data_IF_996282103305
#
_entry.id   IF_996282103305
#
_cell.length_a   1.000
_cell.length_b   1.000
_cell.length_c   1.000
_cell.angle_alpha   90.00
_cell.angle_beta   90.00
_cell.angle_gamma   90.00
#
_symmetry.space_group_name_H-M   'P 1'
#
loop_
_entity.id
_entity.type
_entity.pdbx_description
1 polymer ?
#
# COMPACT_ATOMS: atom_id res chain seq x y z
N UNK A 1 -11.39 -9.00 -13.98
CA UNK A 1 -10.07 -8.60 -13.82
C UNK A 1 -9.92 -9.04 -12.26
N UNK A 2 -8.89 -9.75 -11.78
CA UNK A 2 -8.93 -10.09 -10.49
C UNK A 2 -8.09 -9.19 -9.65
N UNK A 3 -8.63 -8.21 -8.56
CA UNK A 3 -7.74 -7.40 -7.62
C UNK A 3 -7.30 -7.89 -6.34
N UNK A 4 -6.31 -8.46 -5.89
CA UNK A 4 -5.67 -8.65 -4.84
C UNK A 4 -6.02 -7.24 -3.96
N UNK A 5 -6.03 -7.22 -2.21
CA UNK A 5 -6.21 -6.73 -1.31
C UNK A 5 -4.72 -6.36 -1.10
N UNK A 6 -4.42 -4.63 -1.12
CA UNK A 6 -2.77 -4.72 -0.87
C UNK A 6 -2.46 -5.96 0.84
N UNK A 7 -1.25 -5.49 0.68
CA UNK A 7 -0.59 -6.36 1.79
C UNK A 7 0.95 -5.72 2.20
N UNK A 8 0.79 -5.71 3.67
CA UNK A 8 2.69 -5.49 3.77
C UNK A 8 3.09 -6.53 4.47
N UNK A 9 2.91 -6.24 5.75
CA UNK A 9 3.26 -7.02 6.74
C UNK A 9 1.98 -8.07 7.48
N UNK A 10 0.65 -7.22 6.82
CA UNK A 10 -0.35 -7.96 7.24
C UNK A 10 -1.11 -7.29 5.83
N UNK A 11 -2.32 -8.06 5.76
CA UNK A 11 -3.28 -7.28 5.28
C UNK A 11 -3.78 -5.99 5.51
N UNK A 12 -4.11 -5.13 4.39
CA UNK A 12 -4.59 -4.02 5.03
C UNK A 12 -6.15 -4.01 5.48
N UNK A 13 -6.77 -4.90 5.10
CA UNK A 13 -7.99 -5.48 6.03
C UNK A 13 -7.68 -5.87 7.41
N UNK A 14 -6.52 -6.39 7.89
CA UNK A 14 -7.21 -6.60 9.41
C UNK A 14 -6.61 -5.43 10.36
N UNK A 15 -6.65 -5.78 11.67
CA UNK A 15 -6.26 -4.40 12.51
C UNK A 15 -5.10 -3.84 12.68
N UNK A 16 -4.34 -3.17 11.90
CA UNK A 16 -3.11 -2.86 11.39
C UNK A 16 -3.39 -1.32 11.36
N UNK A 17 -2.23 -0.75 11.35
CA UNK A 17 -1.96 1.18 10.90
C UNK A 17 -2.08 1.32 9.71
N UNK A 18 -1.56 0.56 8.65
CA UNK A 18 -2.38 0.41 7.50
C UNK A 18 -3.67 0.79 7.12
N UNK A 19 -4.47 0.02 7.79
CA UNK A 19 -5.80 0.11 7.59
C UNK A 19 -6.08 1.42 6.91
N UNK A 20 -5.64 2.57 7.61
CA UNK A 20 -6.30 4.23 7.60
C UNK A 20 -6.24 4.14 5.84
N UNK A 21 -5.29 3.26 5.17
CA UNK A 21 -5.23 3.52 3.40
C UNK A 21 -5.78 2.56 2.59
N UNK A 22 -6.82 2.07 3.20
CA UNK A 22 -7.52 0.85 2.61
C UNK A 22 -8.70 1.80 1.91
N UNK A 23 -9.05 2.29 2.21
CA UNK A 23 -10.12 3.72 1.74
C UNK A 23 -10.17 4.29 0.68
N UNK A 24 -8.77 4.66 1.01
CA UNK A 24 -7.72 5.91 0.23
C UNK A 24 -7.68 4.89 -1.42
N UNK A 25 -6.38 3.96 -1.00
CA UNK A 25 -6.41 2.60 -2.39
C UNK A 25 -7.28 2.18 -2.79
N UNK A 26 -8.56 1.79 -1.90
CA UNK A 26 -9.62 1.40 -3.32
C UNK A 26 -10.43 2.48 -3.67
N UNK A 27 -10.87 3.57 -3.36
CA UNK A 27 -11.26 4.85 -3.67
C UNK A 27 -10.57 4.85 -4.80
N UNK A 28 -9.40 5.41 -5.38
CA UNK A 28 -8.40 5.61 -6.51
C UNK A 28 -8.53 4.27 -7.19
N UNK A 29 -8.73 3.00 -6.69
CA UNK A 29 -8.31 1.96 -7.71
C UNK A 29 -9.55 1.79 -8.18
N UNK A 30 -10.95 2.03 -7.89
CA UNK A 30 -12.46 2.05 -8.70
C UNK A 30 -12.57 2.96 -9.25
N UNK A 31 -12.24 4.39 -8.94
CA UNK A 31 -12.34 5.61 -9.02
C UNK A 31 -11.55 6.65 -9.77
N UNK A 32 -10.65 6.45 -10.50
CA UNK A 32 -9.25 6.93 -11.18
C UNK A 32 -9.31 8.45 -11.16
N UNK A 33 -10.59 8.65 -11.77
CA UNK A 33 -11.23 10.38 -12.66
C UNK A 33 -11.38 11.00 -11.18
N UNK A 34 -11.45 10.21 -10.37
CA UNK A 34 -11.98 10.82 -8.63
C UNK A 34 -10.88 11.86 -8.20
N UNK A 35 -9.63 10.89 -8.28
CA UNK A 35 -9.10 11.00 -7.47
C UNK A 35 -7.22 11.13 -7.93
N UNK A 36 -7.25 11.94 -9.15
CA UNK A 36 -6.22 12.18 -10.14
C UNK A 36 -5.05 12.82 -9.12
N UNK A 37 -5.74 13.54 -7.56
CA UNK A 37 -5.14 14.39 -7.36
C UNK A 37 -3.80 13.71 -6.17
N UNK A 38 -4.23 12.26 -5.75
CA UNK A 38 -3.81 11.88 -4.75
C UNK A 38 -2.15 10.53 -5.12
N UNK A 39 -1.28 10.83 -5.30
CA UNK A 39 -0.71 10.28 -5.33
C UNK A 39 -0.15 9.30 -3.98
N UNK A 40 -0.57 8.14 -4.22
CA UNK A 40 -0.66 7.33 -2.94
C UNK A 40 0.57 6.34 -2.79
N UNK A 41 1.64 6.25 -3.98
CA UNK A 41 2.67 6.04 -3.63
C UNK A 41 3.28 6.81 -2.73
N UNK A 42 3.47 7.99 -2.88
CA UNK A 42 4.27 9.38 -1.91
C UNK A 42 3.30 9.07 -0.78
N UNK A 43 2.09 8.73 -0.58
CA UNK A 43 1.60 8.77 1.06
C UNK A 43 1.76 7.65 1.31
N UNK A 44 1.78 6.32 1.33
CA UNK A 44 2.25 5.01 1.66
C UNK A 44 3.85 5.39 1.78
N UNK A 45 4.75 6.05 0.96
CA UNK A 45 6.39 6.12 1.61
C UNK A 45 6.37 7.04 2.77
N UNK A 46 5.10 8.22 2.58
CA UNK A 46 5.50 9.17 3.62
C UNK A 46 5.05 8.55 5.32
N UNK A 47 4.31 7.74 4.65
CA UNK A 47 3.69 6.89 6.14
C UNK A 47 4.43 5.75 7.19
N UNK A 48 5.53 5.01 6.13
CA UNK A 48 6.56 4.26 6.35
C UNK A 48 7.36 5.20 6.79
N UNK A 49 8.05 6.20 6.00
CA UNK A 49 9.26 6.88 6.91
C UNK A 49 8.87 7.39 8.34
N UNK A 50 7.90 7.94 8.18
CA UNK A 50 6.99 8.77 9.71
C UNK A 50 6.89 8.28 10.72
N UNK A 51 6.26 6.51 10.84
CA UNK A 51 5.62 5.90 11.86
C UNK A 51 6.46 4.75 11.85
N UNK A 52 6.90 3.93 10.92
CA UNK A 52 7.94 3.05 11.04
C UNK A 52 9.69 3.12 10.84
N UNK A 53 10.25 4.57 10.79
CA UNK A 53 11.49 4.91 10.59
C UNK A 53 12.27 3.88 8.95
N UNK A 54 11.15 3.58 8.07
CA UNK A 54 11.27 2.79 7.04
C UNK A 54 11.13 3.88 5.72
N UNK A 55 12.56 3.65 5.06
CA UNK A 55 12.78 4.23 3.63
C UNK A 55 12.09 3.03 2.39
N UNK A 56 10.86 3.08 2.41
CA UNK A 56 10.21 2.47 1.48
C UNK A 56 10.66 2.75 0.30
N UNK A 57 10.76 1.87 -0.94
CA UNK A 57 11.17 2.04 -2.35
C UNK A 57 9.36 2.14 -3.06
N UNK A 58 9.52 2.83 -3.95
CA UNK A 58 8.44 2.98 -4.89
C UNK A 58 7.90 1.10 -5.59
N UNK A 59 9.41 0.56 -5.71
CA UNK A 59 9.02 -0.87 -6.64
C UNK A 59 8.14 -1.82 -5.33
N UNK A 60 8.46 -1.46 -3.85
CA UNK A 60 8.08 -2.22 -2.36
C UNK A 60 6.57 -1.52 -2.63
N UNK A 61 6.59 -0.42 -2.67
CA UNK A 61 4.91 0.12 -2.59
C UNK A 61 3.80 -0.37 -3.49
N UNK A 62 4.88 -0.42 -4.62
CA UNK A 62 3.69 -1.32 -5.65
C UNK A 62 3.59 -2.89 -5.84
N UNK A 63 4.34 -3.60 -4.89
CA UNK A 63 4.00 -4.92 -4.24
C UNK A 63 2.78 -5.30 -3.41
N UNK A 64 3.40 -3.97 -2.52
CA UNK A 64 2.14 -4.02 -1.45
C UNK A 64 0.68 -3.61 -2.23
N UNK A 65 0.61 -3.07 -2.92
CA UNK A 65 -0.75 -2.44 -3.54
C UNK A 65 -1.32 -4.33 -4.59
N UNK A 66 -0.42 -4.96 -5.03
CA UNK A 66 -0.45 -5.85 -5.87
C UNK A 66 -0.80 -7.27 -5.22
N UNK A 67 -1.01 -6.91 -3.63
CA UNK A 67 -1.13 -8.18 -2.75
C UNK A 67 -0.11 -9.01 -2.33
N UNK A 68 1.20 -8.48 -3.02
CA UNK A 68 2.29 -9.11 -2.30
C UNK A 68 3.28 -8.66 -1.32
N UNK A 69 2.86 -9.26 -0.22
CA UNK A 69 3.75 -9.45 0.81
C UNK A 69 5.12 -9.02 0.97
N UNK A 70 5.69 -8.09 1.67
CA UNK A 70 7.54 -7.88 1.92
C UNK A 70 7.95 -8.52 2.14
N UNK A 71 7.30 -9.87 3.32
CA UNK A 71 7.85 -11.17 3.95
C UNK A 71 8.30 -11.70 2.80
N UNK A 72 8.11 -11.95 1.72
CA UNK A 72 9.01 -13.20 1.01
C UNK A 72 9.74 -12.37 0.06
N UNK A 73 10.74 -11.18 0.12
CA UNK A 73 11.51 -10.09 -0.46
C UNK A 73 12.95 -10.79 0.46
N UNK A 74 12.77 -11.58 1.27
CA UNK A 74 14.01 -12.19 2.35
C UNK A 74 14.37 -12.99 1.91
N UNK A 75 13.58 -14.15 1.55
CA UNK A 75 13.96 -15.52 1.18
C UNK A 75 14.42 -15.84 -0.49
N UNK A 76 14.51 -14.78 -0.84
CA UNK A 76 15.73 -15.42 -2.33
C UNK A 76 16.82 -14.37 -2.06
#
# INVERSE_FOLDING_TARGET
MLISNPVSTLNWDQDCAEEAFQVLWAAKTFHEDKFQDIDLISETQQFYKKYYSYVLSAEKTNLIFAGNPLSYLHRQ
#
